data_IF_760908456711
#
_entry.id   IF_760908456711
#
_cell.length_a   1.000
_cell.length_b   1.000
_cell.length_c   1.000
_cell.angle_alpha   90.00
_cell.angle_beta   90.00
_cell.angle_gamma   90.00
#
_symmetry.space_group_name_H-M   'P 1'
#
loop_
_entity.id
_entity.type
_entity.pdbx_description
1 polymer ?
#
# COMPACT_ATOMS: atom_id res chain seq x y z
N UNK A 1 -12.73 25.96 -56.72
CA UNK A 1 -11.32 24.96 -56.47
C UNK A 1 -11.73 23.96 -56.00
N UNK A 2 -11.60 22.73 -56.06
CA UNK A 2 -12.11 21.88 -55.48
C UNK A 2 -10.63 20.92 -54.97
N UNK A 3 -10.28 21.05 -53.29
CA UNK A 3 -9.38 20.45 -53.17
C UNK A 3 -10.01 19.27 -52.45
N UNK A 4 -9.48 18.43 -52.59
CA UNK A 4 -9.41 16.47 -52.82
C UNK A 4 -9.12 16.16 -51.21
N UNK A 5 -9.70 15.34 -50.85
CA UNK A 5 -9.50 14.83 -49.69
C UNK A 5 -8.04 14.04 -49.92
N UNK A 6 -7.18 13.56 -48.80
CA UNK A 6 -6.52 12.64 -48.83
C UNK A 6 -6.46 11.88 -47.39
N UNK A 7 -6.36 10.64 -47.62
CA UNK A 7 -6.45 9.81 -46.11
C UNK A 7 -4.81 9.44 -46.18
N UNK A 8 -4.47 9.55 -44.85
CA UNK A 8 -3.13 9.40 -44.52
C UNK A 8 -3.14 8.20 -44.01
N UNK A 9 -2.23 7.24 -43.95
CA UNK A 9 -2.75 5.48 -43.94
C UNK A 9 -2.07 5.63 -42.55
N UNK A 10 -2.87 3.85 -41.42
CA UNK A 10 -2.77 3.74 -40.65
C UNK A 10 -0.96 3.03 -40.58
N UNK A 11 -0.22 3.56 -39.37
CA UNK A 11 0.89 3.52 -38.69
C UNK A 11 0.56 2.68 -37.43
N UNK A 12 0.67 0.92 -37.50
CA UNK A 12 0.49 0.26 -36.79
C UNK A 12 2.26 -0.03 -36.04
N UNK A 13 2.38 1.12 -34.97
CA UNK A 13 3.61 0.29 -33.87
C UNK A 13 3.24 -0.62 -33.15
N UNK A 14 3.53 -2.05 -33.72
CA UNK A 14 4.02 -3.12 -32.72
C UNK A 14 4.64 -2.57 -31.69
N UNK A 15 4.65 -2.94 -30.77
CA UNK A 15 5.99 -2.74 -29.52
C UNK A 15 5.78 -4.22 -29.10
N UNK A 16 7.17 -5.12 -29.25
CA UNK A 16 7.54 -6.30 -29.15
C UNK A 16 7.63 -5.97 -27.20
N UNK A 17 7.18 -7.39 -26.77
CA UNK A 17 7.16 -7.94 -25.50
C UNK A 17 9.06 -7.52 -24.87
N UNK A 18 9.43 -7.04 -23.92
CA UNK A 18 10.16 -7.30 -22.92
C UNK A 18 9.79 -7.66 -21.60
N UNK A 19 9.31 -9.41 -21.58
CA UNK A 19 9.24 -9.72 -20.51
C UNK A 19 10.45 -9.94 -19.57
N UNK A 20 10.64 -8.94 -18.53
CA UNK A 20 11.32 -9.04 -17.19
C UNK A 20 10.86 -9.80 -16.05
N UNK A 21 10.06 -11.02 -16.13
CA UNK A 21 9.80 -11.46 -14.88
C UNK A 21 10.75 -12.08 -14.43
N UNK A 22 11.43 -11.64 -13.29
CA UNK A 22 12.16 -12.04 -11.69
C UNK A 22 11.29 -12.48 -11.27
N UNK A 23 10.73 -13.77 -11.24
CA UNK A 23 9.54 -14.66 -10.34
C UNK A 23 10.79 -15.49 -9.45
N UNK A 24 11.05 -15.00 -8.14
CA UNK A 24 11.96 -15.49 -7.08
C UNK A 24 11.18 -16.89 -7.06
N UNK A 25 11.32 -18.12 -7.27
CA UNK A 25 10.30 -19.42 -6.89
C UNK A 25 11.47 -20.47 -5.99
N UNK A 26 11.26 -19.84 -4.42
CA UNK A 26 11.87 -20.78 -3.58
C UNK A 26 11.43 -22.28 -3.92
N UNK A 27 12.24 -23.40 -4.22
CA UNK A 27 12.35 -24.70 -3.50
C UNK A 27 11.30 -25.75 -3.15
N UNK A 28 11.08 -26.35 -4.28
CA UNK A 28 10.52 -27.47 -4.14
C UNK A 28 11.19 -28.97 -3.24
N UNK A 29 10.32 -29.26 -2.19
CA UNK A 29 10.49 -30.54 -1.46
C UNK A 29 9.82 -31.62 -1.47
N UNK A 30 10.24 -32.67 -1.90
CA UNK A 30 9.65 -33.75 -2.31
C UNK A 30 8.48 -34.22 -1.34
N UNK A 31 7.60 -35.24 -1.79
CA UNK A 31 6.84 -35.58 -0.48
C UNK A 31 7.40 -36.92 -0.02
N UNK A 32 7.31 -36.97 1.72
CA UNK A 32 7.49 -38.55 2.46
C UNK A 32 6.34 -38.82 2.37
N UNK A 33 6.06 -40.31 2.12
CA UNK A 33 4.86 -40.77 2.27
C UNK A 33 4.88 -41.55 3.97
N UNK A 34 2.96 -40.71 4.67
CA UNK A 34 2.44 -41.16 5.73
C UNK A 34 1.48 -42.36 5.30
N UNK A 35 1.85 -43.47 5.33
CA UNK A 35 0.45 -44.33 5.49
C UNK A 35 0.15 -44.20 7.11
N UNK A 36 -1.48 -43.61 6.48
CA UNK A 36 -2.05 -43.36 7.75
C UNK A 36 -3.46 -43.86 7.49
N UNK A 37 -3.85 -44.90 8.73
CA UNK A 37 -4.49 -46.13 8.61
C UNK A 37 -5.97 -45.76 8.68
N UNK A 38 -6.86 -46.86 7.87
CA UNK A 38 -8.50 -46.74 7.39
C UNK A 38 -9.23 -47.25 8.84
N UNK A 39 -10.48 -46.18 9.38
CA UNK A 39 -11.20 -46.51 9.64
C UNK A 39 -12.73 -46.16 9.01
N UNK A 40 -13.20 -46.72 8.62
CA UNK A 40 -14.79 -46.66 8.16
C UNK A 40 -16.02 -46.68 9.14
N UNK A 41 -16.55 -45.30 9.24
CA UNK A 41 -17.75 -45.50 10.13
C UNK A 41 -18.33 -44.54 9.46
N UNK A 42 -18.94 -45.11 8.60
CA UNK A 42 -20.40 -44.42 8.04
C UNK A 42 -21.69 -43.36 9.29
N UNK A 43 -22.11 -42.66 9.10
CA UNK A 43 -23.51 -42.23 9.70
C UNK A 43 -23.56 -41.23 9.08
N UNK A 44 -24.78 -41.13 7.69
CA UNK A 44 -25.97 -39.74 7.48
C UNK A 44 -25.89 -38.89 8.51
N UNK A 45 -26.22 -37.70 8.39
CA UNK A 45 -27.34 -37.12 8.49
C UNK A 45 -27.23 -35.47 7.98
N UNK A 46 -28.52 -35.00 7.02
CA UNK A 46 -28.73 -34.01 6.27
C UNK A 46 -28.15 -32.37 6.90
N UNK A 47 -28.00 -31.64 6.08
CA UNK A 47 -28.69 -30.41 5.73
C UNK A 47 -27.79 -29.35 6.12
N UNK A 48 -27.83 -28.08 5.17
CA UNK A 48 -27.82 -26.69 5.51
C UNK A 48 -26.50 -25.92 5.65
N UNK A 49 -26.44 -24.85 4.97
CA UNK A 49 -26.09 -23.52 4.72
C UNK A 49 -24.64 -23.15 5.40
N UNK A 50 -23.60 -22.62 4.95
CA UNK A 50 -22.53 -21.55 5.43
C UNK A 50 -21.67 -21.82 5.37
N UNK A 51 -20.27 -22.36 4.63
CA UNK A 51 -19.02 -22.74 5.37
C UNK A 51 -18.12 -21.35 4.76
N UNK A 52 -17.74 -20.15 6.00
CA UNK A 52 -16.58 -19.04 6.46
C UNK A 52 -15.46 -20.13 6.34
N UNK A 53 -14.38 -19.83 5.28
CA UNK A 53 -13.38 -20.29 5.09
C UNK A 53 -12.31 -19.22 6.46
N UNK A 54 -12.07 -19.53 7.22
CA UNK A 54 -11.44 -19.73 8.10
C UNK A 54 -10.13 -20.37 7.62
N UNK A 55 -9.38 -19.67 6.80
CA UNK A 55 -7.75 -20.08 6.46
C UNK A 55 -6.75 -19.73 7.62
N UNK A 56 -6.18 -20.45 8.08
CA UNK A 56 -5.34 -19.59 9.57
C UNK A 56 -4.08 -18.99 9.15
N UNK A 57 -3.57 -18.30 10.25
CA UNK A 57 -2.55 -18.02 11.10
C UNK A 57 -1.54 -16.77 10.51
N UNK A 58 -2.35 -15.84 10.97
CA UNK A 58 -1.52 -14.20 11.18
C UNK A 58 -2.35 -13.80 12.11
N UNK A 59 -2.56 -13.22 13.39
CA UNK A 59 -3.14 -12.72 14.58
C UNK A 59 -2.15 -11.55 14.44
N UNK A 60 -1.56 -10.70 13.42
CA UNK A 60 -1.51 -9.30 13.02
C UNK A 60 -2.85 -7.96 13.39
N UNK A 61 -2.38 -7.47 13.85
CA UNK A 61 -3.28 -6.45 14.51
C UNK A 61 -3.46 -5.65 12.63
N UNK A 62 -4.68 -5.87 12.28
CA UNK A 62 -5.48 -5.32 11.41
C UNK A 62 -5.44 -3.73 11.56
N UNK A 63 -4.41 -3.22 10.90
CA UNK A 63 -4.03 -1.81 11.02
C UNK A 63 -4.87 -1.20 9.83
N UNK A 64 -5.56 -0.12 10.15
CA UNK A 64 -6.83 0.63 8.91
C UNK A 64 -5.53 0.75 7.59
N UNK A 65 -5.65 0.44 6.62
CA UNK A 65 -5.43 1.30 5.44
C UNK A 65 -6.24 1.47 4.40
N UNK A 66 -5.42 2.30 3.80
CA UNK A 66 -6.77 2.82 2.62
C UNK A 66 -5.56 3.56 1.10
N UNK A 67 -6.73 2.88 0.10
CA UNK A 67 -5.79 2.90 -1.04
C UNK A 67 -6.41 4.19 -1.96
N UNK A 68 -5.89 5.36 -2.48
CA UNK A 68 -6.21 6.92 -3.26
C UNK A 68 -5.08 6.75 -4.03
N UNK A 69 -5.41 7.67 -5.14
CA UNK A 69 -4.53 7.82 -6.27
C UNK A 69 -3.94 9.51 -6.04
N UNK A 70 -2.90 9.98 -6.55
CA UNK A 70 -2.16 10.86 -6.65
C UNK A 70 -2.96 11.83 -6.25
N UNK A 71 -3.85 12.12 -7.52
CA UNK A 71 -5.31 12.91 -7.96
C UNK A 71 -6.10 13.36 -6.81
N UNK A 72 -6.76 12.13 -6.23
CA UNK A 72 -7.38 12.08 -4.87
C UNK A 72 -6.68 12.94 -3.64
N UNK A 73 -5.33 12.07 -3.70
CA UNK A 73 -4.91 12.72 -2.24
C UNK A 73 -4.19 14.37 -2.72
N UNK A 74 -4.21 15.07 -3.72
CA UNK A 74 -4.25 16.45 -3.90
C UNK A 74 -5.55 17.19 -3.53
N UNK A 75 -6.69 16.72 -4.16
CA UNK A 75 -7.91 17.36 -3.81
C UNK A 75 -8.13 17.04 -2.02
N UNK A 76 -7.64 16.26 -1.30
CA UNK A 76 -7.87 16.25 -0.01
C UNK A 76 -7.36 17.09 0.76
N UNK A 77 -5.72 17.55 0.22
CA UNK A 77 -4.78 18.66 0.28
C UNK A 77 -4.95 20.01 0.26
N UNK A 78 -5.56 20.08 -0.86
CA UNK A 78 -6.04 21.30 -1.36
C UNK A 78 -7.02 21.84 -0.57
N UNK A 79 -8.41 20.98 0.05
CA UNK A 79 -9.27 21.04 0.97
C UNK A 79 -8.96 21.21 2.50
N UNK A 80 -7.97 20.68 3.01
CA UNK A 80 -7.78 20.96 4.32
C UNK A 80 -6.44 22.15 4.43
N UNK A 81 -6.07 22.43 3.06
CA UNK A 81 -5.27 24.02 3.25
C UNK A 81 -6.11 24.90 2.72
N UNK A 82 -7.13 24.79 2.50
CA UNK A 82 -7.85 25.57 2.38
C UNK A 82 -8.95 26.16 4.17
N UNK A 83 -9.01 25.02 4.49
CA UNK A 83 -9.57 25.22 5.41
C UNK A 83 -8.82 25.23 6.98
N UNK A 84 -7.24 25.15 6.85
CA UNK A 84 -6.36 25.03 8.38
C UNK A 84 -5.85 26.59 7.50
N UNK A 85 -5.64 27.38 8.48
CA UNK A 85 -5.17 29.20 8.27
C UNK A 85 -3.32 28.81 7.58
N UNK A 86 -2.44 28.82 6.49
CA UNK A 86 -1.42 28.38 5.79
C UNK A 86 -0.18 29.43 6.37
N UNK A 87 -0.28 29.54 8.03
CA UNK A 87 0.32 30.42 8.58
C UNK A 87 1.67 29.55 9.08
N UNK A 88 1.66 28.27 8.83
CA UNK A 88 2.61 26.92 8.97
C UNK A 88 2.79 26.86 7.82
N UNK A 89 4.61 26.49 7.60
CA UNK A 89 5.08 26.83 6.08
C UNK A 89 4.89 25.07 6.35
N UNK A 90 4.33 24.99 4.96
CA UNK A 90 4.23 23.37 4.50
C UNK A 90 5.66 22.73 4.22
N UNK A 91 5.98 22.26 5.08
CA UNK A 91 7.17 21.61 4.45
C UNK A 91 6.75 20.17 3.81
N UNK A 92 6.48 20.25 2.61
CA UNK A 92 6.52 19.10 1.98
C UNK A 92 7.43 18.08 1.91
N UNK A 93 8.06 17.40 2.68
CA UNK A 93 8.78 16.78 3.20
C UNK A 93 8.74 15.11 1.80
N UNK A 94 7.35 15.21 0.70
CA UNK A 94 7.42 14.27 -0.48
C UNK A 94 7.23 15.52 -1.49
N UNK A 95 8.29 14.62 -2.18
CA UNK A 95 8.92 15.74 -3.61
C UNK A 95 7.81 16.10 -4.60
N UNK A 96 8.22 17.55 -4.70
CA UNK A 96 7.45 17.91 -5.77
C UNK A 96 8.06 17.57 -7.37
N UNK A 97 8.36 16.39 -7.09
CA UNK A 97 8.48 15.61 -8.75
C UNK A 97 7.28 15.38 -9.53
N UNK A 98 7.36 15.53 -11.01
CA UNK A 98 6.21 15.47 -11.82
C UNK A 98 5.25 14.02 -11.44
N UNK A 99 4.37 13.45 -10.31
CA UNK A 99 4.04 12.64 -9.93
C UNK A 99 2.94 12.05 -11.03
N UNK A 100 2.45 11.16 -11.65
CA UNK A 100 1.87 10.68 -12.30
C UNK A 100 0.25 10.64 -11.31
N UNK A 101 -0.79 11.90 -12.37
CA UNK A 101 -2.12 11.66 -11.31
C UNK A 101 -2.63 10.09 -10.91
N UNK A 102 -2.67 9.39 -11.79
CA UNK A 102 -2.90 7.70 -11.47
C UNK A 102 -2.01 6.99 -10.35
N UNK A 103 -1.01 7.51 -10.06
CA UNK A 103 0.10 6.96 -8.68
C UNK A 103 -0.68 6.47 -7.38
N UNK A 104 -1.26 5.26 -7.25
CA UNK A 104 -1.77 4.41 -6.59
C UNK A 104 -0.65 4.76 -4.90
N UNK A 105 -1.51 5.32 -4.10
CA UNK A 105 -1.12 5.67 -2.59
C UNK A 105 -1.75 4.69 -2.08
N UNK A 106 -1.20 3.43 -1.35
CA UNK A 106 -1.31 2.64 0.33
C UNK A 106 -0.94 3.20 0.91
N UNK A 107 -2.28 3.88 1.91
CA UNK A 107 -1.22 4.61 3.80
C UNK A 107 -1.91 3.21 4.68
N UNK A 108 -1.10 2.96 5.29
CA UNK A 108 -1.54 2.33 6.59
C UNK A 108 -0.69 3.52 7.89
N UNK A 109 -1.83 3.28 8.87
CA UNK A 109 -1.14 4.00 10.13
C UNK A 109 -1.89 2.86 11.35
N UNK A 110 -1.40 3.41 12.52
CA UNK A 110 -1.65 2.51 13.78
C UNK A 110 -3.05 3.16 14.52
N UNK A 111 -3.10 4.29 13.75
CA UNK A 111 -4.29 5.11 14.23
C UNK A 111 -5.32 5.82 13.46
N UNK A 112 -5.46 4.32 12.31
CA UNK A 112 -6.35 4.01 11.43
C UNK A 112 -6.29 5.82 10.11
N UNK A 113 -5.63 4.90 9.25
CA UNK A 113 -6.24 5.25 7.61
C UNK A 113 -7.18 5.44 7.31
N UNK A 114 -8.24 6.36 7.02
CA UNK A 114 -9.88 5.85 6.37
C UNK A 114 -9.71 7.19 5.33
N UNK A 115 -10.72 6.74 4.45
CA UNK A 115 -11.10 7.36 3.34
C UNK A 115 -11.40 8.89 3.45
N UNK A 116 -12.15 9.19 4.37
CA UNK A 116 -12.37 10.39 4.94
C UNK A 116 -11.60 11.38 5.68
N UNK A 117 -10.12 10.71 6.37
CA UNK A 117 -9.30 11.41 6.85
C UNK A 117 -8.28 10.47 6.44
N UNK A 118 -7.39 10.66 4.98
CA UNK A 118 -6.34 9.93 4.65
C UNK A 118 -4.92 10.40 4.97
N UNK A 119 -5.11 11.67 5.12
CA UNK A 119 -3.86 12.37 5.51
C UNK A 119 -4.50 12.72 7.13
N UNK A 120 -4.61 12.05 7.72
CA UNK A 120 -4.49 12.16 9.55
C UNK A 120 -3.79 12.34 10.46
N UNK A 121 -3.04 13.59 10.67
CA UNK A 121 -2.03 14.10 11.40
C UNK A 121 -1.76 12.92 12.22
N UNK A 122 -0.16 12.34 12.30
CA UNK A 122 0.44 11.40 13.08
C UNK A 122 0.38 12.44 14.53
N UNK A 123 -0.32 12.19 15.64
CA UNK A 123 -0.26 13.04 17.25
C UNK A 123 0.84 12.42 17.97
N UNK A 124 1.38 13.10 18.90
CA UNK A 124 2.36 12.54 20.00
C UNK A 124 1.94 11.29 20.49
N UNK A 125 2.51 10.13 20.89
CA UNK A 125 2.23 8.87 21.59
C UNK A 125 2.56 7.95 20.77
N UNK A 126 4.28 7.48 20.28
CA UNK A 126 4.09 6.85 19.51
C UNK A 126 3.49 5.87 18.17
N UNK A 127 3.31 7.03 17.55
CA UNK A 127 2.65 6.60 16.15
C UNK A 127 3.22 6.64 15.08
N UNK A 128 2.79 5.79 14.17
CA UNK A 128 3.24 5.29 13.06
C UNK A 128 2.41 5.73 11.64
N UNK A 129 3.14 6.35 10.65
CA UNK A 129 2.42 6.33 9.33
C UNK A 129 3.06 5.49 8.22
N UNK A 130 2.97 4.99 7.38
CA UNK A 130 3.45 4.28 6.13
C UNK A 130 2.82 4.71 5.14
N UNK A 131 3.56 5.18 3.91
CA UNK A 131 3.10 5.36 2.63
C UNK A 131 3.64 4.85 1.80
N UNK A 132 2.85 4.13 0.84
CA UNK A 132 3.63 3.69 -0.45
C UNK A 132 2.89 3.89 -1.88
N UNK A 133 3.55 4.52 -2.74
CA UNK A 133 3.43 5.15 -4.11
C UNK A 133 3.47 3.66 -4.66
N UNK A 134 2.51 3.72 -5.47
CA UNK A 134 2.41 2.42 -6.46
C UNK A 134 2.42 3.30 -7.96
N UNK A 135 3.25 3.46 -8.95
CA UNK A 135 3.22 3.67 -10.78
C UNK A 135 1.92 2.53 -11.19
N UNK A 136 1.63 3.53 -12.09
CA UNK A 136 0.58 2.40 -13.20
C UNK A 136 0.81 1.02 -13.21
N UNK A 137 2.28 1.14 -14.06
CA UNK A 137 3.04 -0.21 -14.20
C UNK A 137 3.05 -1.20 -13.24
N UNK A 138 3.17 -0.72 -11.76
CA UNK A 138 3.62 -1.94 -11.03
C UNK A 138 2.07 -2.35 -9.97
N UNK A 139 0.58 -1.85 -10.04
CA UNK A 139 -0.33 -1.82 -10.26
C UNK A 139 -1.21 -3.21 -10.64
N UNK A 140 -0.72 -4.37 -10.16
CA UNK A 140 -0.90 -5.69 -10.26
C UNK A 140 -0.29 -6.43 -9.09
N UNK A 141 -0.62 -7.62 -9.63
CA UNK A 141 -0.11 -8.93 -8.57
C UNK A 141 0.76 -8.72 -8.50
N UNK A 142 1.93 -9.18 -7.55
CA UNK A 142 3.60 -9.09 -7.76
C UNK A 142 4.10 -8.97 -6.73
N UNK A 143 5.54 -9.62 -6.49
CA UNK A 143 6.72 -8.82 -5.14
C UNK A 143 7.53 -7.90 -6.11
N UNK A 144 7.58 -6.34 -5.31
CA UNK A 144 8.05 -5.72 -5.50
C UNK A 144 9.48 -5.13 -4.42
N UNK A 145 10.21 -4.79 -5.03
CA UNK A 145 11.68 -4.30 -3.91
C UNK A 145 11.37 -3.09 -3.90
N UNK A 146 11.04 -2.65 -2.38
CA UNK A 146 10.93 -1.55 -2.43
C UNK A 146 12.37 -0.59 -2.06
N UNK A 147 13.54 -1.49 -2.29
CA UNK A 147 14.63 -0.32 -2.83
C UNK A 147 14.44 -0.15 -4.48
N UNK A 148 13.40 -0.43 -5.02
CA UNK A 148 13.48 -0.47 -6.29
C UNK A 148 13.56 1.26 -6.72
N UNK A 149 13.99 2.49 -7.53
CA UNK A 149 13.70 3.36 -8.18
C UNK A 149 12.16 4.08 -8.09
N UNK A 150 11.37 3.09 -8.53
CA UNK A 150 10.31 3.52 -8.90
C UNK A 150 9.66 3.59 -7.49
N UNK A 151 9.91 2.74 -6.30
CA UNK A 151 9.01 2.58 -5.35
C UNK A 151 9.56 3.72 -4.22
N UNK A 152 10.72 3.92 -3.62
CA UNK A 152 11.54 4.81 -3.40
C UNK A 152 11.35 6.07 -3.29
N UNK A 153 11.27 7.05 -4.73
CA UNK A 153 11.16 8.24 -4.85
C UNK A 153 9.77 8.93 -4.33
N UNK A 154 9.20 8.50 -3.67
CA UNK A 154 7.41 8.33 -3.03
C UNK A 154 7.11 8.08 -1.75
N UNK A 155 7.70 6.65 -1.90
CA UNK A 155 7.27 5.84 -0.50
C UNK A 155 8.04 6.32 0.91
N UNK A 156 7.14 6.56 1.80
CA UNK A 156 7.83 6.69 3.31
C UNK A 156 7.37 6.12 4.21
N UNK A 157 8.02 6.27 5.56
CA UNK A 157 7.23 6.20 7.08
C UNK A 157 7.93 6.87 7.20
N UNK A 158 6.65 7.11 8.52
CA UNK A 158 6.76 8.47 9.69
C UNK A 158 6.60 8.05 11.05
N UNK A 159 7.13 8.75 12.24
CA UNK A 159 7.03 8.15 13.48
C UNK A 159 6.89 9.24 14.28
N UNK A 160 6.41 9.43 15.18
CA UNK A 160 6.18 10.50 16.59
C UNK A 160 6.66 9.60 17.69
N UNK A 161 7.30 10.23 18.44
CA UNK A 161 7.92 9.50 19.93
C UNK A 161 6.72 9.92 20.60
N UNK A 162 6.93 9.10 21.91
CA UNK A 162 6.02 9.33 23.43
C UNK A 162 5.59 10.58 23.42
N UNK A 163 4.98 11.28 24.00
CA UNK A 163 4.05 11.98 24.33
C UNK A 163 5.18 12.74 26.10
N UNK A 164 5.61 13.83 26.43
CA UNK A 164 6.00 14.14 27.52
C UNK A 164 7.64 14.07 27.84
N UNK A 165 8.36 13.61 26.09
CA UNK A 165 10.26 13.26 26.41
C UNK A 165 10.55 15.06 26.75
N UNK A 166 11.15 15.52 27.51
CA UNK A 166 12.27 16.42 28.06
C UNK A 166 12.79 16.31 26.73
N UNK A 167 13.66 17.88 26.53
CA UNK A 167 12.97 19.54 27.08
C UNK A 167 12.43 19.96 26.16
N UNK A 168 11.34 19.12 25.09
CA UNK A 168 10.67 19.93 24.25
C UNK A 168 9.14 20.26 24.79
N UNK A 169 8.82 21.48 24.33
CA UNK A 169 7.63 21.92 24.73
C UNK A 169 6.54 20.90 25.30
N UNK A 170 5.38 20.94 26.63
CA UNK A 170 4.08 19.97 26.70
C UNK A 170 3.20 19.14 25.92
N UNK A 171 3.90 19.67 24.68
CA UNK A 171 3.02 18.85 23.21
C UNK A 171 4.07 18.71 22.22
N UNK A 172 5.51 18.43 22.12
CA UNK A 172 6.37 18.46 21.43
C UNK A 172 6.89 17.17 21.88
N UNK A 173 7.02 16.18 20.69
CA UNK A 173 7.72 14.87 21.00
C UNK A 173 8.31 15.05 19.64
N UNK A 174 9.39 13.89 19.78
CA UNK A 174 10.17 13.45 18.80
C UNK A 174 9.76 12.91 17.32
N UNK A 175 9.99 13.63 16.37
CA UNK A 175 8.84 13.31 14.80
C UNK A 175 10.32 12.58 13.69
N UNK A 176 9.81 11.65 13.62
CA UNK A 176 11.04 10.89 12.28
C UNK A 176 10.31 10.70 11.34
N UNK A 177 11.11 10.57 9.90
CA UNK A 177 10.70 9.68 8.70
C UNK A 177 12.27 10.07 7.93
N UNK A 178 11.47 8.99 7.16
CA UNK A 178 12.45 8.42 5.77
C UNK A 178 11.64 7.64 4.89
N UNK A 179 12.75 7.09 3.73
CA UNK A 179 12.26 6.40 2.96
C UNK A 179 12.31 4.73 3.89
N UNK A 180 12.01 4.15 3.49
CA UNK A 180 11.40 2.54 3.52
C UNK A 180 12.30 1.66 3.97
N UNK A 181 13.73 1.65 3.53
CA UNK A 181 15.03 0.96 3.60
C UNK A 181 14.67 -0.50 2.50
N UNK A 182 15.20 -1.16 3.19
CA UNK A 182 15.59 -2.79 2.37
C UNK A 182 14.19 -3.10 3.09
N UNK A 183 13.13 -3.90 1.75
CA UNK A 183 11.97 -4.84 2.34
C UNK A 183 11.20 -5.26 0.79
N UNK A 184 9.94 -5.80 1.24
CA UNK A 184 9.10 -6.25 0.08
C UNK A 184 8.00 -5.72 0.43
N UNK A 185 7.30 -5.26 -0.99
CA UNK A 185 5.93 -5.13 -0.93
C UNK A 185 5.09 -6.75 -2.21
N UNK A 186 4.08 -7.08 -1.64
CA UNK A 186 3.60 -8.07 -2.16
C UNK A 186 2.41 -8.04 -2.59
N UNK A 187 1.79 -7.72 -3.80
CA UNK A 187 0.60 -7.41 -4.31
C UNK A 187 -0.67 -8.43 -4.31
N UNK A 188 -1.22 -8.80 -3.61
CA UNK A 188 -1.80 -9.95 -3.49
C UNK A 188 -2.83 -10.11 -4.35
N UNK A 189 -4.07 -8.94 -4.10
CA UNK A 189 -5.30 -8.92 -5.63
C UNK A 189 -4.74 -7.37 -5.34
N UNK A 190 -5.58 -7.09 -6.17
CA UNK A 190 -6.21 -5.38 -6.78
C UNK A 190 -7.07 -5.35 -7.59
N UNK A 191 -8.12 -4.77 -7.14
CA UNK A 191 -9.13 -4.11 -7.91
C UNK A 191 -9.67 -3.00 -7.67
N UNK A 192 -10.79 -2.37 -8.37
CA UNK A 192 -11.83 -1.65 -8.53
C UNK A 192 -12.09 -0.74 -7.01
N UNK A 193 -12.08 -2.15 -6.40
CA UNK A 193 -12.57 -1.70 -4.97
C UNK A 193 -11.39 -1.46 -3.69
N UNK A 194 -10.11 -2.58 -3.95
CA UNK A 194 -9.94 -2.76 -3.07
C UNK A 194 -8.65 -3.09 -3.31
N UNK A 195 -7.35 -3.55 -2.66
CA UNK A 195 -6.08 -3.63 -2.92
C UNK A 195 -5.51 -4.50 -1.84
N UNK A 196 -5.31 -5.84 -1.95
CA UNK A 196 -4.39 -6.43 -0.67
C UNK A 196 -3.13 -6.50 -0.67
N UNK A 197 -2.56 -6.78 0.29
CA UNK A 197 -1.10 -6.63 0.18
C UNK A 197 -0.51 -7.20 1.32
N UNK A 198 1.19 -6.80 1.64
CA UNK A 198 2.05 -7.69 2.24
C UNK A 198 2.95 -6.76 2.27
N UNK A 199 3.63 -6.04 3.21
CA UNK A 199 4.77 -5.50 3.40
C UNK A 199 5.65 -5.93 4.33
N UNK A 200 6.81 -6.83 4.13
CA UNK A 200 8.24 -6.57 5.11
C UNK A 200 9.32 -6.22 4.92
N UNK A 201 9.52 -5.35 5.96
CA UNK A 201 10.82 -4.64 6.27
C UNK A 201 11.71 -5.43 6.66
N UNK A 202 12.89 -5.29 6.37
CA UNK A 202 14.34 -5.73 6.33
C UNK A 202 14.94 -4.98 6.91
N UNK A 203 15.35 -5.29 8.72
CA UNK A 203 16.14 -4.31 9.00
C UNK A 203 15.35 -3.22 9.77
N UNK A 204 15.35 -3.01 11.16
CA UNK A 204 14.52 -2.00 12.18
C UNK A 204 15.29 -0.50 12.02
N UNK A 205 14.44 -0.05 10.89
CA UNK A 205 15.04 1.44 10.89
C UNK A 205 14.41 2.26 11.75
N UNK A 206 12.92 1.92 12.23
CA UNK A 206 12.61 2.33 13.34
C UNK A 206 11.81 1.47 14.46
N UNK A 207 11.39 2.03 15.31
CA UNK A 207 10.76 1.91 16.83
C UNK A 207 9.48 1.02 16.20
N UNK A 208 8.55 1.13 15.40
CA UNK A 208 7.66 0.89 14.97
C UNK A 208 7.78 -0.13 14.08
N UNK A 209 7.15 -1.38 13.67
CA UNK A 209 7.00 -1.94 12.50
C UNK A 209 5.96 -2.57 11.94
N UNK A 210 5.88 -2.22 10.98
CA UNK A 210 4.72 -1.91 10.01
C UNK A 210 4.65 -3.38 8.78
N UNK A 211 5.33 -4.03 9.31
CA UNK A 211 5.45 -5.43 8.04
C UNK A 211 4.24 -6.14 9.03
N UNK A 212 3.44 -6.37 7.77
CA UNK A 212 2.09 -6.87 7.73
C UNK A 212 1.20 -7.05 6.44
N UNK A 213 0.09 -7.68 6.33
CA UNK A 213 -1.10 -8.46 5.64
C UNK A 213 -2.11 -6.46 5.74
N UNK A 214 -2.40 -5.99 4.60
CA UNK A 214 -2.84 -4.94 4.85
C UNK A 214 -4.26 -5.21 3.56
N UNK A 215 -5.69 -5.22 3.91
CA UNK A 215 -6.68 -4.91 3.31
C UNK A 215 -6.94 -3.43 2.64
N UNK A 216 -6.50 -2.47 1.81
CA UNK A 216 -6.95 -1.06 1.55
C UNK A 216 -7.97 -0.71 0.66
N UNK A 217 -9.18 -0.68 1.08
CA UNK A 217 -10.25 -0.02 0.42
C UNK A 217 -10.10 0.92 -0.59
N UNK A 218 -10.45 1.49 -1.88
CA UNK A 218 -10.04 2.15 -2.50
C UNK A 218 -11.15 3.69 -1.86
N UNK A 219 -10.27 4.45 -2.00
CA UNK A 219 -11.27 5.90 -1.67
C UNK A 219 -12.08 6.24 -2.76
N UNK A 220 -13.27 6.31 -2.23
CA UNK A 220 -14.30 6.83 -3.21
C UNK A 220 -13.21 8.32 -4.43
N UNK A 221 -14.03 8.50 -5.20
CA UNK A 221 -13.48 9.83 -6.43
C UNK A 221 -14.24 11.05 -5.82
N UNK A 222 -15.34 11.27 -5.16
CA UNK A 222 -15.51 12.34 -4.47
C UNK A 222 -15.57 11.79 -2.77
N UNK A 223 -14.81 12.37 -1.89
CA UNK A 223 -14.71 12.40 -0.50
C UNK A 223 -15.93 13.15 0.02
#
# INVERSE_FOLDING_TARGET
MNIKRLPLLLLSVLFAAACGNYVVAEGGGDPESAKGNGNNNSNGNSGGTGGGGTGGSGSGMEYPAVALTRAQLDVLWDEYWQNNDPSGSSSSSGGDGNLNPDDLFLRVSDLGATCNAPTTDIGCGGHWHLSIALPPALQQVGVYDLESPELLAYSYMSETGDLHQPPVSNEDCSYGGGSLGSGTLEILSIDENEVHFRVVLTGGIWEADPSGEYTAPRCPVDP
#
